data_IF_783232055601
#
_entry.id   IF_783232055601
#
_cell.length_a   1.000
_cell.length_b   1.000
_cell.length_c   1.000
_cell.angle_alpha   90.00
_cell.angle_beta   90.00
_cell.angle_gamma   90.00
#
_symmetry.space_group_name_H-M   'P 1'
#
loop_
_entity.id
_entity.type
_entity.pdbx_description
1 polymer ?
#
# COMPACT_ATOMS: atom_id res chain seq x y z
N UNK A 1 -30.03 1.20 -6.76
CA UNK A 1 -28.18 1.35 -6.31
C UNK A 1 -27.95 1.12 -7.65
N UNK A 2 -26.57 2.17 -7.02
CA UNK A 2 -25.36 2.61 -7.60
C UNK A 2 -25.25 3.91 -7.82
N UNK A 3 -26.17 4.79 -7.03
CA UNK A 3 -25.76 6.37 -7.39
C UNK A 3 -24.81 6.82 -6.39
N UNK A 4 -24.32 6.46 -5.27
CA UNK A 4 -22.88 6.99 -4.72
C UNK A 4 -22.08 6.74 -5.98
N UNK A 5 -21.84 4.92 -5.87
CA UNK A 5 -20.45 4.82 -6.98
C UNK A 5 -20.31 4.99 -8.01
N UNK A 6 -21.88 5.20 -9.04
CA UNK A 6 -21.60 6.16 -10.15
C UNK A 6 -21.45 7.68 -9.83
N UNK A 7 -21.52 8.28 -8.80
CA UNK A 7 -20.85 9.46 -9.18
C UNK A 7 -19.89 9.57 -8.73
N UNK A 8 -18.81 8.92 -7.64
CA UNK A 8 -17.98 8.91 -7.20
C UNK A 8 -16.68 8.46 -8.54
N UNK A 9 -17.27 7.42 -9.29
CA UNK A 9 -16.46 7.12 -10.94
C UNK A 9 -16.40 8.30 -11.46
N UNK A 10 -17.42 8.63 -11.34
CA UNK A 10 -17.59 10.22 -12.80
C UNK A 10 -16.89 11.19 -12.05
N UNK A 11 -15.99 11.75 -11.07
CA UNK A 11 -15.40 12.49 -10.23
C UNK A 11 -14.21 12.00 -10.58
N UNK A 12 -14.03 10.32 -10.86
CA UNK A 12 -12.59 9.70 -10.95
C UNK A 12 -12.03 9.79 -12.43
N UNK A 13 -13.15 9.31 -13.48
CA UNK A 13 -13.00 9.96 -14.91
C UNK A 13 -12.67 11.42 -15.13
N UNK A 14 -13.34 12.34 -14.41
CA UNK A 14 -12.80 13.79 -14.77
C UNK A 14 -11.76 14.27 -14.03
N UNK A 15 -11.70 13.93 -12.99
CA UNK A 15 -10.17 14.03 -12.14
C UNK A 15 -8.75 13.01 -11.61
N UNK A 16 -8.90 12.28 -12.09
CA UNK A 16 -8.33 11.12 -11.62
C UNK A 16 -8.55 10.76 -9.97
N UNK A 17 -7.22 10.02 -9.32
CA UNK A 17 -6.87 9.92 -7.93
C UNK A 17 -6.85 11.39 -7.14
N UNK A 18 -7.33 11.34 -6.11
CA UNK A 18 -6.03 12.83 -5.74
C UNK A 18 -5.06 12.28 -5.10
N UNK A 19 -4.51 13.05 -5.34
CA UNK A 19 -3.32 13.48 -4.06
C UNK A 19 -3.09 13.66 -2.86
N UNK A 20 -2.83 13.03 -1.82
CA UNK A 20 -1.50 12.21 -2.10
C UNK A 20 -1.71 10.85 -2.16
N UNK A 21 -3.15 10.69 -2.52
CA UNK A 21 -3.06 9.26 -2.19
C UNK A 21 -3.12 8.16 -3.40
N UNK A 22 -2.70 9.24 -4.91
CA UNK A 22 -2.36 9.07 -5.94
C UNK A 22 -1.01 8.49 -5.72
N UNK A 23 -0.11 8.96 -5.41
CA UNK A 23 1.45 8.98 -5.38
C UNK A 23 1.85 7.87 -4.35
N UNK A 24 0.91 8.15 -3.00
CA UNK A 24 1.07 6.89 -2.17
C UNK A 24 0.46 5.17 -2.38
N UNK A 25 -0.29 5.13 -3.44
CA UNK A 25 -0.21 3.97 -4.15
C UNK A 25 0.38 3.70 -5.31
N UNK A 26 1.20 4.54 -5.49
CA UNK A 26 2.34 4.40 -6.45
C UNK A 26 3.54 3.72 -5.90
N UNK A 27 3.87 4.58 -4.21
CA UNK A 27 4.95 4.01 -3.67
C UNK A 27 4.92 2.83 -3.36
N UNK A 28 3.35 2.11 -3.31
CA UNK A 28 2.84 0.88 -2.27
C UNK A 28 3.37 -0.09 -3.44
N UNK A 29 3.19 0.43 -4.94
CA UNK A 29 3.29 -0.67 -6.03
C UNK A 29 4.77 -1.20 -6.23
N UNK A 30 5.65 -0.09 -6.23
CA UNK A 30 6.88 0.08 -6.31
C UNK A 30 7.53 -0.73 -5.53
N UNK A 31 6.86 -0.85 -4.07
CA UNK A 31 7.71 -1.92 -2.88
C UNK A 31 7.46 -2.97 -3.07
N UNK A 32 6.15 -3.77 -4.11
CA UNK A 32 6.03 -4.97 -4.63
C UNK A 32 7.56 -5.32 -5.59
N UNK A 33 7.20 -4.37 -6.74
CA UNK A 33 7.79 -4.37 -7.49
C UNK A 33 9.58 -4.48 -7.46
N UNK A 34 9.99 -4.07 -5.96
CA UNK A 34 11.18 -3.94 -5.36
C UNK A 34 11.52 -5.55 -5.02
N UNK A 35 10.50 -6.09 -4.17
CA UNK A 35 10.36 -7.18 -3.70
C UNK A 35 10.90 -8.19 -4.44
N UNK A 36 10.17 -8.29 -5.97
CA UNK A 36 10.56 -9.09 -7.30
C UNK A 36 11.78 -9.05 -7.49
N UNK A 37 12.24 -7.57 -7.84
CA UNK A 37 13.46 -7.53 -8.07
C UNK A 37 14.42 -8.01 -7.43
N UNK A 38 14.16 -7.89 -5.83
CA UNK A 38 15.07 -8.27 -5.08
C UNK A 38 15.34 -9.26 -4.84
N UNK A 39 14.63 -10.75 -4.88
CA UNK A 39 14.31 -12.15 -5.10
C UNK A 39 14.85 -12.47 -6.36
N UNK A 40 14.90 -11.61 -7.54
CA UNK A 40 15.56 -12.40 -8.35
C UNK A 40 16.81 -12.20 -8.31
N UNK A 41 17.72 -10.60 -7.90
CA UNK A 41 19.04 -10.34 -7.46
C UNK A 41 19.25 -11.20 -6.69
N UNK A 42 18.85 -11.81 -5.96
CA UNK A 42 19.74 -12.45 -4.63
C UNK A 42 19.69 -13.89 -4.96
N UNK A 43 18.81 -14.53 -6.17
CA UNK A 43 18.92 -15.68 -6.37
C UNK A 43 20.02 -16.05 -7.47
N UNK A 44 20.43 -15.12 -8.24
CA UNK A 44 21.47 -14.73 -9.32
C UNK A 44 22.65 -14.41 -8.46
N UNK A 45 23.07 -13.86 -7.43
CA UNK A 45 23.81 -13.82 -6.85
C UNK A 45 24.70 -15.37 -6.37
N UNK A 46 23.03 -15.81 -5.61
CA UNK A 46 23.05 -17.40 -4.92
C UNK A 46 24.00 -18.15 -6.09
N UNK A 47 23.99 -18.18 -7.18
CA UNK A 47 24.20 -19.09 -8.10
C UNK A 47 25.16 -18.85 -8.73
N UNK A 48 25.78 -17.29 -9.10
CA UNK A 48 26.95 -16.83 -9.92
C UNK A 48 27.16 -15.67 -8.80
N UNK A 49 28.31 -16.00 -7.76
CA UNK A 49 28.75 -14.62 -6.87
C UNK A 49 29.54 -13.73 -7.86
N UNK A 50 29.01 -12.31 -7.85
CA UNK A 50 29.73 -11.50 -8.63
C UNK A 50 30.02 -10.38 -7.72
N UNK A 51 30.48 -9.59 -7.27
CA UNK A 51 30.48 -8.08 -6.95
C UNK A 51 29.56 -7.09 -7.54
N UNK A 52 29.27 -7.10 -8.70
CA UNK A 52 28.32 -6.38 -9.49
C UNK A 52 27.04 -6.96 -8.66
N UNK A 53 26.68 -7.60 -9.27
CA UNK A 53 25.29 -8.35 -8.37
C UNK A 53 24.85 -7.88 -6.83
N UNK A 54 25.91 -7.87 -6.04
CA UNK A 54 25.73 -7.60 -4.92
C UNK A 54 25.96 -6.62 -4.38
N UNK A 55 26.40 -5.31 -5.50
CA UNK A 55 26.20 -3.98 -5.45
C UNK A 55 24.63 -3.64 -5.70
N UNK A 56 24.40 -4.62 -6.53
CA UNK A 56 22.87 -4.83 -7.49
C UNK A 56 21.89 -4.44 -5.94
N UNK A 57 21.79 -5.62 -5.03
CA UNK A 57 21.10 -6.52 -4.16
C UNK A 57 21.19 -5.17 -3.42
N UNK A 58 22.37 -4.62 -2.84
CA UNK A 58 22.36 -3.50 -1.87
C UNK A 58 21.60 -2.37 -2.52
N UNK A 59 22.22 -1.84 -3.39
CA UNK A 59 20.74 -0.55 -3.86
C UNK A 59 19.45 -1.04 -4.38
N UNK A 60 18.95 -2.21 -4.54
CA UNK A 60 17.72 -2.43 -4.39
C UNK A 60 17.21 -2.21 -3.15
N UNK A 61 17.83 -2.66 -2.19
CA UNK A 61 17.41 -2.39 -0.54
C UNK A 61 17.13 -0.84 -0.54
N UNK A 62 18.34 -0.19 -0.87
CA UNK A 62 18.06 1.49 -0.39
C UNK A 62 16.92 2.20 -1.30
N UNK A 63 16.85 1.66 -2.52
CA UNK A 63 15.65 2.18 -3.18
C UNK A 63 14.39 1.96 -2.91
N UNK A 64 13.95 0.83 -2.27
CA UNK A 64 13.08 0.24 -1.79
C UNK A 64 12.77 1.02 -0.29
N UNK A 65 13.55 0.93 0.64
CA UNK A 65 13.67 1.71 2.19
C UNK A 65 13.38 3.26 1.79
N UNK A 66 14.12 3.87 0.23
CA UNK A 66 13.61 5.46 0.30
C UNK A 66 12.03 5.50 0.08
N UNK A 67 12.08 3.75 -1.12
CA UNK A 67 10.42 4.59 -1.05
C UNK A 67 9.34 4.40 -0.52
N UNK A 68 9.73 3.73 0.49
CA UNK A 68 8.99 3.36 1.76
C UNK A 68 9.03 5.06 2.82
N UNK A 69 10.31 5.69 2.46
CA UNK A 69 10.39 6.83 3.34
C UNK A 69 9.70 7.71 2.99
N UNK A 70 9.55 7.38 1.43
CA UNK A 70 8.23 8.81 0.69
C UNK A 70 6.89 8.55 0.85
N UNK A 71 6.43 7.24 0.75
CA UNK A 71 5.26 6.42 1.56
C UNK A 71 4.92 7.29 2.53
N UNK A 72 5.32 7.37 3.90
CA UNK A 72 5.39 7.99 4.95
C UNK A 72 5.54 8.95 5.32
N UNK A 73 6.72 10.09 4.33
CA UNK A 73 6.34 11.16 4.61
C UNK A 73 4.88 11.89 3.84
N UNK A 74 4.39 10.94 2.76
CA UNK A 74 3.33 11.64 2.09
C UNK A 74 2.15 11.52 3.42
N UNK A 75 2.06 10.25 4.04
CA UNK A 75 0.68 10.13 5.38
C UNK A 75 1.14 11.27 6.36
N UNK A 76 2.80 11.59 6.85
CA UNK A 76 2.45 12.77 8.16
C UNK A 76 2.12 14.42 7.27
N UNK A 77 2.68 14.21 6.10
CA UNK A 77 2.24 15.61 5.43
C UNK A 77 0.72 15.72 5.34
N UNK A 78 -0.40 14.71 5.16
CA UNK A 78 -1.84 14.92 5.22
C UNK A 78 -2.30 14.86 6.41
N UNK A 79 -1.47 13.93 7.21
CA UNK A 79 -2.43 13.87 8.92
C UNK A 79 -1.95 15.37 9.50
N UNK A 80 -0.44 15.96 8.85
CA UNK A 80 -0.39 17.25 9.85
C UNK A 80 -1.24 18.32 9.07
N UNK A 81 -2.26 18.33 7.90
CA UNK A 81 -2.60 19.03 7.12
C UNK A 81 -3.80 18.97 7.70
N UNK A 82 -4.47 17.92 7.84
CA UNK A 82 -5.75 17.88 8.29
C UNK A 82 -6.26 17.94 9.55
N UNK A 83 -5.15 17.89 10.04
CA UNK A 83 -5.08 18.41 11.54
C UNK A 83 -5.46 19.89 11.50
N UNK A 84 -4.48 20.67 10.69
CA UNK A 84 -4.66 22.16 10.69
C UNK A 84 -6.06 22.72 9.94
N UNK A 85 -5.93 21.92 8.96
CA UNK A 85 -7.55 22.18 8.55
C UNK A 85 -9.31 21.49 9.01
N UNK A 86 -8.92 20.81 10.34
CA UNK A 86 -9.72 20.36 10.72
C UNK A 86 -10.80 19.22 9.98
N UNK A 87 -10.25 18.57 9.00
CA UNK A 87 -10.52 17.87 8.13
C UNK A 87 -11.37 16.55 8.90
N UNK A 88 -10.99 15.86 9.79
CA UNK A 88 -10.85 14.46 10.10
C UNK A 88 -12.77 14.25 10.30
N UNK A 89 -13.42 15.45 11.49
CA UNK A 89 -14.87 15.38 11.24
C UNK A 89 -15.69 15.47 9.99
N UNK A 90 -14.92 16.24 8.99
CA UNK A 90 -15.90 15.57 7.68
C UNK A 90 -15.66 14.73 7.24
N UNK A 91 -14.79 14.27 7.30
CA UNK A 91 -14.37 12.93 6.67
C UNK A 91 -15.20 11.77 7.63
N UNK A 92 -15.05 11.71 8.65
CA UNK A 92 -15.78 11.21 9.65
C UNK A 92 -17.48 11.28 8.94
N UNK A 93 -17.68 11.97 8.94
CA UNK A 93 -19.27 12.06 8.56
C UNK A 93 -19.84 11.84 7.35
N UNK A 94 -18.36 11.77 6.32
CA UNK A 94 -18.63 10.95 4.37
C UNK A 94 -18.68 9.77 5.09
N UNK A 95 -17.43 8.99 6.00
CA UNK A 95 -17.77 7.65 6.27
C UNK A 95 -19.02 7.32 6.66
N UNK A 96 -19.45 8.03 7.21
CA UNK A 96 -20.74 7.66 8.04
C UNK A 96 -21.93 7.49 6.96
N UNK A 97 -22.20 8.29 6.37
CA UNK A 97 -23.03 8.43 5.12
C UNK A 97 -22.54 7.37 3.71
N UNK A 98 -21.54 6.79 3.92
CA UNK A 98 -21.19 6.05 2.62
C UNK A 98 -21.89 4.58 2.68
N UNK A 99 -22.63 4.73 1.78
CA UNK A 99 -22.81 3.44 1.14
C UNK A 99 -22.44 2.64 0.86
N UNK A 100 -21.56 1.99 1.46
CA UNK A 100 -20.71 0.38 1.31
C UNK A 100 -21.05 -0.65 0.33
N UNK A 101 -22.65 -0.92 0.44
CA UNK A 101 -23.18 -1.93 -0.62
C UNK A 101 -23.30 -1.20 -2.06
N UNK A 102 -23.72 0.16 -2.70
CA UNK A 102 -23.83 0.77 -3.38
C UNK A 102 -22.30 1.26 -3.96
N UNK A 103 -21.70 1.35 -2.98
CA UNK A 103 -20.36 2.13 -4.13
C UNK A 103 -19.43 0.29 -4.26
N UNK A 104 -19.25 -0.53 -3.15
CA UNK A 104 -18.99 -2.04 -3.47
C UNK A 104 -19.46 -2.34 -4.84
N UNK A 105 -20.79 -2.29 -5.43
CA UNK A 105 -21.16 -2.94 -6.69
C UNK A 105 -20.80 -2.61 -7.57
N UNK A 106 -20.05 -1.27 -7.51
CA UNK A 106 -19.65 -0.74 -8.74
C UNK A 106 -17.94 -0.58 -8.84
N UNK A 107 -17.19 -0.92 -7.40
CA UNK A 107 -15.98 -1.40 -7.64
C UNK A 107 -15.78 -2.69 -8.83
N UNK A 108 -17.28 -3.95 -7.80
CA UNK A 108 -16.83 -4.91 -8.06
C UNK A 108 -16.98 -4.78 -10.02
N UNK A 109 -17.70 -4.18 -10.41
CA UNK A 109 -17.91 -4.34 -11.96
C UNK A 109 -15.89 -4.29 -12.79
N UNK A 110 -15.40 -4.02 -12.09
CA UNK A 110 -13.90 -3.51 -12.56
C UNK A 110 -13.29 -5.06 -12.23
N UNK A 111 -13.47 -5.56 -11.19
CA UNK A 111 -12.87 -7.05 -11.19
C UNK A 111 -12.45 -8.18 -12.42
N UNK A 112 -11.35 -8.88 -12.31
CA UNK A 112 -11.14 -9.81 -13.12
C UNK A 112 -11.60 -10.62 -12.47
N UNK A 113 -11.80 -12.27 -13.04
CA UNK A 113 -12.17 -13.58 -12.77
C UNK A 113 -11.58 -13.92 -11.59
N UNK A 114 -10.85 -13.63 -10.78
CA UNK A 114 -10.08 -14.25 -9.37
C UNK A 114 -10.98 -14.68 -8.58
N UNK A 115 -11.41 -16.17 -8.49
CA UNK A 115 -12.33 -16.90 -7.37
C UNK A 115 -12.50 -16.26 -6.03
N UNK A 116 -11.28 -15.47 -5.60
CA UNK A 116 -11.80 -14.81 -4.06
C UNK A 116 -11.42 -13.12 -4.10
N UNK A 117 -12.10 -12.34 -4.55
CA UNK A 117 -12.00 -11.00 -4.74
C UNK A 117 -11.64 -10.15 -3.63
N UNK A 118 -9.83 -10.37 -3.14
CA UNK A 118 -9.86 -9.75 -1.96
C UNK A 118 -9.94 -8.31 -1.88
N UNK A 119 -9.40 -8.21 -3.22
CA UNK A 119 -9.53 -6.29 -3.49
C UNK A 119 -10.70 -5.67 -2.71
N UNK A 120 -11.99 -6.42 -3.18
CA UNK A 120 -13.11 -5.70 -2.95
C UNK A 120 -13.32 -5.79 -1.41
N UNK A 121 -12.98 -7.45 -0.98
CA UNK A 121 -13.20 -7.54 0.75
C UNK A 121 -12.55 -6.61 1.44
N UNK A 122 -11.00 -6.27 0.94
CA UNK A 122 -10.20 -4.82 1.49
C UNK A 122 -11.01 -3.43 1.52
N UNK A 123 -11.38 -3.65 0.42
CA UNK A 123 -12.36 -2.00 0.04
C UNK A 123 -13.87 -1.81 1.58
N UNK A 124 -14.01 -3.19 1.52
CA UNK A 124 -15.04 -2.83 2.59
C UNK A 124 -14.87 -3.08 4.01
N UNK A 125 -13.76 -3.68 4.28
CA UNK A 125 -12.99 -3.78 5.49
C UNK A 125 -13.05 -2.30 5.83
N UNK A 126 -11.75 -2.08 4.76
CA UNK A 126 -11.54 -0.27 5.33
C UNK A 126 -12.63 0.55 5.66
N UNK A 127 -13.67 0.17 4.58
CA UNK A 127 -14.80 1.70 5.20
C UNK A 127 -15.57 0.85 6.29
N UNK A 128 -15.54 -0.11 6.53
CA UNK A 128 -16.20 -0.66 8.04
C UNK A 128 -15.37 0.11 8.83
N UNK A 129 -13.94 -0.18 8.98
CA UNK A 129 -12.65 0.22 9.91
C UNK A 129 -13.35 2.03 10.32
N UNK A 130 -13.11 2.62 9.40
CA UNK A 130 -13.88 4.00 9.13
C UNK A 130 -14.92 4.76 10.12
N UNK A 131 -15.84 3.74 9.60
CA UNK A 131 -17.34 4.02 10.37
C UNK A 131 -16.87 3.52 12.17
N UNK A 132 -16.48 2.70 12.02
CA UNK A 132 -16.47 2.41 13.50
C UNK A 132 -15.32 2.91 14.20
N UNK A 133 -14.04 3.43 13.50
CA UNK A 133 -12.90 4.31 14.67
C UNK A 133 -12.52 5.56 14.09
N UNK A 134 -13.58 5.87 12.86
CA UNK A 134 -13.02 7.14 12.36
C UNK A 134 -11.70 6.86 11.43
N UNK A 135 -11.86 8.39 10.63
CA UNK A 135 -10.77 8.30 9.02
C UNK A 135 -9.63 8.65 9.59
N UNK A 136 -9.02 9.07 10.93
CA UNK A 136 -7.85 9.21 11.55
C UNK A 136 -7.28 8.05 11.87
N UNK A 137 -8.40 6.91 12.56
CA UNK A 137 -7.73 5.94 12.77
C UNK A 137 -6.96 4.71 11.48
N UNK A 138 -8.12 4.98 10.87
CA UNK A 138 -7.50 4.49 9.30
C UNK A 138 -6.01 4.87 8.71
N UNK A 139 -5.92 5.98 8.41
CA UNK A 139 -4.73 6.69 8.01
C UNK A 139 -3.45 6.83 9.46
N UNK A 140 -3.64 6.24 10.82
CA UNK A 140 -2.67 5.99 11.34
C UNK A 140 -2.35 4.25 11.58
N UNK A 141 -3.48 3.70 11.62
CA UNK A 141 -3.45 2.03 10.90
C UNK A 141 -2.28 2.13 9.41
N UNK A 142 -2.71 2.63 8.60
CA UNK A 142 -2.30 3.05 6.91
C UNK A 142 -0.35 3.01 7.69
N UNK A 143 -0.02 4.40 7.89
CA UNK A 143 1.36 4.82 8.76
C UNK A 143 2.20 3.43 9.52
N UNK A 144 0.99 3.01 10.53
CA UNK A 144 1.89 1.82 10.93
C UNK A 144 2.17 0.95 10.27
N UNK A 145 1.41 -0.14 9.32
CA UNK A 145 2.00 -0.88 8.01
C UNK A 145 2.88 -0.48 7.15
N UNK A 146 2.83 0.73 6.97
CA UNK A 146 4.69 1.45 6.00
C UNK A 146 5.66 1.03 7.13
N UNK A 147 5.37 1.38 9.01
CA UNK A 147 6.55 0.86 9.14
C UNK A 147 6.71 -0.03 9.53
N UNK A 148 6.29 -1.45 9.38
CA UNK A 148 6.24 -2.74 9.54
C UNK A 148 6.83 -3.27 8.52
N UNK A 149 6.47 -2.15 7.13
CA UNK A 149 7.18 -3.19 5.99
C UNK A 149 8.61 -2.27 5.67
N UNK A 150 9.04 -1.37 6.13
CA UNK A 150 9.85 -0.77 6.82
C UNK A 150 10.83 -1.78 7.15
N UNK A 151 10.17 -2.37 8.63
CA UNK A 151 10.80 -2.74 9.66
C UNK A 151 11.72 -4.20 8.20
N UNK A 152 10.71 -4.49 8.10
CA UNK A 152 10.57 -6.01 7.09
C UNK A 152 11.58 -5.93 6.23
N UNK A 153 11.71 -4.55 5.56
CA UNK A 153 12.77 -4.23 4.44
C UNK A 153 14.06 -4.21 5.38
N UNK A 154 14.39 -3.47 6.27
CA UNK A 154 15.86 -4.17 7.44
C UNK A 154 16.06 -5.24 7.55
N UNK A 155 15.06 -6.39 7.85
CA UNK A 155 15.54 -7.55 8.42
C UNK A 155 15.63 -7.75 7.60
N UNK A 156 15.20 -7.94 6.08
CA UNK A 156 15.54 -8.44 5.07
C UNK A 156 17.24 -8.26 4.51
N UNK A 157 17.36 -6.86 4.10
CA UNK A 157 18.66 -6.41 3.67
C UNK A 157 20.08 -7.31 4.65
N UNK A 158 19.67 -7.21 6.58
CA UNK A 158 20.46 -7.70 7.19
C UNK A 158 20.88 -9.21 7.35
N UNK A 159 19.74 -10.11 6.93
CA UNK A 159 19.66 -11.43 6.61
C UNK A 159 20.72 -11.73 5.01
N UNK A 160 20.43 -10.46 4.52
CA UNK A 160 21.11 -11.01 3.18
C UNK A 160 22.59 -10.97 3.30
N UNK A 161 22.74 -9.62 3.89
CA UNK A 161 24.36 -9.16 4.32
C UNK A 161 25.23 -10.41 5.32
N UNK A 162 24.05 -11.04 5.90
CA UNK A 162 24.65 -11.80 6.76
C UNK A 162 25.23 -13.36 6.19
N UNK A 163 23.89 -13.66 5.17
CA UNK A 163 24.30 -14.66 4.04
C UNK A 163 25.17 -14.37 2.88
N UNK A 164 25.44 -13.11 3.07
CA UNK A 164 26.77 -12.56 1.77
C UNK A 164 28.36 -12.64 2.56
N UNK A 165 28.61 -12.70 3.92
CA UNK A 165 29.43 -12.70 4.77
C UNK A 165 29.67 -13.88 5.06
N UNK A 166 28.81 -15.05 5.38
CA UNK A 166 28.80 -16.07 5.88
C UNK A 166 28.61 -17.12 5.05
N UNK A 167 28.57 -17.23 3.87
CA UNK A 167 27.93 -18.29 2.99
C UNK A 167 26.93 -19.33 3.33
N UNK A 168 26.09 -19.00 4.29
CA UNK A 168 24.77 -19.72 5.00
C UNK A 168 23.85 -18.68 4.38
N UNK A 169 22.66 -19.55 3.25
CA UNK A 169 21.41 -19.25 3.02
C UNK A 169 20.37 -19.54 4.17
N UNK A 170 19.41 -17.91 4.18
CA UNK A 170 19.11 -17.83 4.93
C UNK A 170 17.56 -17.82 4.15
N UNK A 171 16.61 -18.78 3.71
CA UNK A 171 15.28 -18.69 3.06
C UNK A 171 14.59 -18.00 3.57
N UNK A 172 14.46 -18.80 5.14
CA UNK A 172 13.10 -18.60 5.76
C UNK A 172 13.10 -16.76 5.44
N UNK A 173 13.66 -16.42 6.22
CA UNK A 173 13.63 -14.60 6.11
C UNK A 173 13.50 -13.99 4.86
N UNK A 174 14.21 -14.83 3.46
CA UNK A 174 13.71 -14.45 2.17
C UNK A 174 12.11 -14.95 1.81
N UNK A 175 11.52 -15.69 2.63
CA UNK A 175 10.28 -15.82 2.21
C UNK A 175 9.18 -15.48 2.91
N UNK A 176 9.17 -14.95 3.91
CA UNK A 176 8.70 -14.29 5.20
C UNK A 176 8.24 -12.72 4.52
N UNK A 177 9.51 -11.77 4.35
CA UNK A 177 9.59 -10.87 3.41
C UNK A 177 9.13 -10.58 2.57
N UNK A 178 9.06 -11.52 1.36
CA UNK A 178 8.58 -12.02 0.06
C UNK A 178 7.47 -11.56 -0.04
N UNK A 179 6.51 -12.57 1.06
CA UNK A 179 5.00 -12.60 1.09
C UNK A 179 4.61 -11.31 2.15
N UNK A 180 5.05 -10.42 2.80
CA UNK A 180 5.11 -9.41 3.45
C UNK A 180 4.64 -8.26 2.28
N UNK A 181 5.48 -8.61 1.31
CA UNK A 181 5.59 -7.30 0.08
C UNK A 181 4.42 -8.11 -0.50
N UNK A 182 4.08 -8.95 -0.98
CA UNK A 182 3.24 -9.63 -1.82
C UNK A 182 1.62 -9.18 -1.45
N UNK A 183 1.82 -9.04 -0.38
CA UNK A 183 0.61 -8.54 0.57
C UNK A 183 0.10 -7.34 0.30
N UNK A 184 1.21 -6.50 0.44
CA UNK A 184 1.26 -4.89 -0.38
C UNK A 184 0.20 -4.92 -1.45
N UNK A 185 1.11 -4.78 -2.87
CA UNK A 185 0.33 -4.41 -4.32
C UNK A 185 -1.07 -4.89 -4.18
N UNK A 186 -1.42 -5.84 -3.13
CA UNK A 186 -2.94 -6.50 -3.40
C UNK A 186 -3.72 -5.60 -2.45
N UNK A 187 -3.47 -5.24 -1.23
CA UNK A 187 -3.80 -4.05 -0.69
C UNK A 187 -3.66 -1.97 -0.51
N UNK A 188 -2.70 -1.96 -1.28
CA UNK A 188 -2.11 -0.65 -1.24
C UNK A 188 -2.43 -0.16 -2.42
N UNK A 189 -3.02 -0.49 -3.27
CA UNK A 189 -4.43 0.02 -4.40
C UNK A 189 -5.55 0.22 -4.20
N UNK A 190 -5.75 -0.23 -2.71
CA UNK A 190 -7.09 -0.09 -2.36
C UNK A 190 -6.66 1.27 -1.22
N UNK A 191 -5.72 1.31 -0.56
CA UNK A 191 -5.86 2.62 0.33
C UNK A 191 -6.33 3.87 -0.55
N UNK A 192 -5.69 4.21 -1.84
CA UNK A 192 -6.29 5.27 -2.28
C UNK A 192 -7.65 4.73 -3.19
N UNK A 193 -8.01 3.38 -3.26
CA UNK A 193 -9.53 3.63 -3.83
C UNK A 193 -10.53 3.84 -2.57
N UNK A 194 -9.97 3.35 -1.42
CA UNK A 194 -10.94 3.69 -0.49
C UNK A 194 -11.14 4.87 0.20
N UNK A 195 -9.77 5.72 0.46
CA UNK A 195 -10.17 7.57 1.04
C UNK A 195 -10.64 8.02 -0.59
N UNK A 196 -10.10 7.64 -1.76
CA UNK A 196 -11.24 8.18 -2.62
C UNK A 196 -12.48 8.33 -2.80
N UNK A 197 -12.91 7.27 -2.49
CA UNK A 197 -14.31 6.89 -2.38
C UNK A 197 -15.26 8.07 -1.40
N UNK A 198 -14.43 8.46 -0.04
CA UNK A 198 -14.98 9.05 0.40
C UNK A 198 -14.57 10.68 0.63
N UNK A 199 -13.62 11.11 -0.25
CA UNK A 199 -13.16 12.92 -0.76
C UNK A 199 -14.16 13.22 -1.81
N UNK A 200 -14.39 12.60 -2.84
CA UNK A 200 -15.24 12.23 -3.87
C UNK A 200 -16.69 12.28 -3.78
N UNK A 201 -17.41 12.03 -2.49
CA UNK A 201 -18.89 10.96 -1.98
C UNK A 201 -19.47 12.63 -2.14
N UNK A 202 -19.35 13.86 -2.20
CA UNK A 202 -20.58 15.07 -2.03
C UNK A 202 -20.40 15.70 -3.32
N UNK A 203 -19.15 15.44 -4.12
CA UNK A 203 -19.09 15.98 -5.07
C UNK A 203 -20.06 15.51 -6.59
#
# INVERSE_FOLDING_TARGET
>A
MGVQGDRIFATIQQRGFPDPWSAFGECLSWEAAYAVQLKQAIDQARKKPDEQLSRTVSGLFDDKARNLGNARTLLDDVLTEYDQKGMWQILDQRAARLDIDDVSERWARGLVEHPFPIALLSLQFNWRYMKEHGVRAFYEMTGRYVDDLAANTRRWAQAWATEAASGVIDRVTTVECDLASEEAPMHCDICKKTITALLYLDE
#
